data_IF_877579912338
#
_entry.id   IF_877579912338
#
_cell.length_a   1.000
_cell.length_b   1.000
_cell.length_c   1.000
_cell.angle_alpha   90.00
_cell.angle_beta   90.00
_cell.angle_gamma   90.00
#
_symmetry.space_group_name_H-M   'P 1'
#
loop_
_entity.id
_entity.type
_entity.pdbx_description
1 polymer ?
#
# COMPACT_ATOMS: atom_id res chain seq x y z
N UNK A 1 37.33 -58.55 16.12
CA UNK A 1 37.23 -57.11 16.94
C UNK A 1 36.79 -56.52 16.46
N UNK A 2 35.61 -56.49 15.60
CA UNK A 2 35.37 -55.08 14.91
C UNK A 2 34.57 -54.01 15.61
N UNK A 3 35.34 -52.58 14.99
CA UNK A 3 34.52 -51.45 15.53
C UNK A 3 33.41 -51.19 15.14
N UNK A 4 32.71 -50.75 16.00
CA UNK A 4 31.18 -50.12 16.01
C UNK A 4 30.33 -49.03 15.36
N UNK A 5 29.70 -49.40 14.58
CA UNK A 5 29.00 -47.75 13.71
C UNK A 5 27.87 -47.52 14.33
N UNK A 6 28.82 -46.11 14.65
CA UNK A 6 27.92 -44.97 15.57
C UNK A 6 26.78 -44.68 14.59
N UNK A 7 25.49 -45.39 15.17
CA UNK A 7 24.45 -44.52 14.49
C UNK A 7 24.13 -43.16 14.81
N UNK A 8 24.37 -42.61 13.71
CA UNK A 8 23.80 -41.30 13.30
C UNK A 8 22.25 -40.88 13.99
N UNK A 9 22.16 -39.70 14.80
CA UNK A 9 20.73 -39.82 15.77
C UNK A 9 19.82 -39.16 14.39
N UNK A 10 18.52 -39.11 14.80
CA UNK A 10 17.38 -39.04 13.67
C UNK A 10 16.96 -37.38 13.89
N UNK A 11 17.49 -36.88 12.39
CA UNK A 11 16.99 -35.18 12.49
C UNK A 11 15.71 -34.83 12.68
N UNK A 12 15.41 -34.27 13.81
CA UNK A 12 14.06 -34.09 14.27
C UNK A 12 13.57 -32.74 13.78
N UNK A 13 13.06 -33.31 12.58
CA UNK A 13 12.47 -31.90 11.83
C UNK A 13 11.26 -31.09 12.66
N UNK A 14 11.56 -29.71 12.94
CA UNK A 14 10.50 -28.71 13.86
C UNK A 14 9.46 -28.97 13.46
N UNK A 15 8.00 -28.74 13.82
CA UNK A 15 6.96 -28.82 13.78
C UNK A 15 6.76 -27.46 12.49
N UNK A 16 7.31 -26.26 12.61
CA UNK A 16 6.61 -25.75 11.41
C UNK A 16 7.42 -24.99 9.87
N UNK A 17 8.35 -26.14 9.74
CA UNK A 17 8.89 -26.31 8.75
C UNK A 17 8.04 -27.49 7.66
N UNK A 18 7.05 -28.56 8.46
CA UNK A 18 6.73 -29.12 6.80
C UNK A 18 5.39 -28.21 6.56
N UNK A 19 5.18 -27.70 7.33
CA UNK A 19 3.52 -26.70 7.10
C UNK A 19 3.98 -25.75 6.16
N UNK A 20 5.78 -25.17 6.66
CA UNK A 20 6.18 -23.67 5.07
C UNK A 20 6.59 -24.52 3.88
N UNK A 21 7.00 -25.71 4.25
CA UNK A 21 7.51 -26.83 2.43
C UNK A 21 6.19 -27.12 2.14
N UNK A 22 4.82 -27.93 2.86
CA UNK A 22 3.61 -27.99 2.02
C UNK A 22 3.02 -26.41 1.50
N UNK A 23 2.75 -25.54 1.91
CA UNK A 23 2.55 -24.26 1.48
C UNK A 23 3.28 -23.62 0.28
N UNK A 24 4.62 -23.87 0.09
CA UNK A 24 5.74 -23.79 -1.08
C UNK A 24 5.27 -24.58 -2.23
N UNK A 25 5.08 -25.65 -2.09
CA UNK A 25 4.62 -26.93 -2.55
C UNK A 25 3.09 -26.78 -3.31
N UNK A 26 2.67 -26.09 -2.56
CA UNK A 26 0.92 -26.02 -3.26
C UNK A 26 1.06 -24.66 -3.55
N UNK A 27 1.66 -23.47 -3.48
CA UNK A 27 2.01 -22.34 -4.26
C UNK A 27 2.49 -22.97 -5.75
N UNK A 28 3.66 -23.91 -5.81
CA UNK A 28 4.38 -24.13 -7.21
C UNK A 28 3.63 -25.29 -7.56
N UNK A 29 3.27 -25.98 -7.21
CA UNK A 29 1.80 -26.60 -8.03
C UNK A 29 0.57 -25.56 -8.37
N UNK A 30 0.26 -24.62 -7.90
CA UNK A 30 -0.85 -23.44 -8.41
C UNK A 30 -0.21 -23.27 -9.39
N UNK A 31 0.80 -22.50 -9.51
CA UNK A 31 1.78 -21.85 -10.73
C UNK A 31 2.12 -22.96 -12.06
N UNK A 32 2.43 -24.09 -11.87
CA UNK A 32 2.50 -24.75 -13.19
C UNK A 32 1.14 -25.30 -13.35
N UNK A 33 0.20 -25.19 -13.10
CA UNK A 33 -1.53 -25.54 -13.42
C UNK A 33 -2.07 -24.22 -14.02
N UNK A 34 -1.49 -22.99 -13.68
CA UNK A 34 -1.76 -21.72 -15.01
C UNK A 34 -0.87 -21.66 -15.96
N UNK A 35 -0.16 -22.63 -16.31
CA UNK A 35 1.35 -22.35 -17.70
C UNK A 35 0.54 -23.10 -18.55
N UNK A 36 -0.60 -24.12 -18.48
CA UNK A 36 -1.35 -24.94 -19.48
C UNK A 36 -2.81 -24.75 -19.59
N UNK A 37 -3.03 -23.65 -19.24
CA UNK A 37 -4.67 -23.30 -19.57
C UNK A 37 -4.76 -22.88 -21.15
N UNK A 38 -5.55 -22.72 -21.87
CA UNK A 38 -5.98 -21.62 -23.12
C UNK A 38 -5.90 -20.49 -22.68
N UNK A 39 -5.08 -19.44 -23.43
CA UNK A 39 -4.74 -17.98 -22.67
C UNK A 39 -6.18 -17.62 -23.02
N UNK A 40 -6.60 -17.26 -22.12
CA UNK A 40 -8.03 -16.15 -22.00
C UNK A 40 -7.73 -15.25 -22.92
N UNK A 41 -8.88 -15.06 -23.58
CA UNK A 41 -8.94 -13.51 -24.45
C UNK A 41 -8.76 -12.18 -23.56
N UNK A 42 -7.73 -11.51 -24.09
CA UNK A 42 -7.08 -10.23 -23.45
C UNK A 42 -8.64 -9.42 -23.01
N UNK A 43 -7.99 -9.19 -21.81
CA UNK A 43 -9.15 -8.60 -21.25
C UNK A 43 -8.55 -7.07 -21.28
N UNK A 44 -10.07 -5.99 -21.33
CA UNK A 44 -9.79 -4.94 -21.45
C UNK A 44 -8.70 -4.06 -20.66
N UNK A 45 -8.05 -3.34 -20.86
CA UNK A 45 -6.96 -2.25 -19.99
C UNK A 45 -7.58 -1.92 -19.21
N UNK A 46 -7.63 -1.91 -17.59
CA UNK A 46 -8.45 -1.70 -16.46
C UNK A 46 -8.11 0.08 -16.39
N UNK A 47 -8.91 0.55 -16.00
CA UNK A 47 -8.86 1.61 -15.37
C UNK A 47 -8.91 2.23 -13.98
N UNK A 48 -8.08 3.49 -13.94
CA UNK A 48 -8.15 3.81 -12.71
C UNK A 48 -9.05 3.73 -11.40
N UNK A 49 -10.41 4.20 -12.23
CA UNK A 49 -11.74 4.31 -11.49
C UNK A 49 -12.22 2.56 -11.59
N UNK A 50 -11.89 1.64 -12.08
CA UNK A 50 -12.54 0.60 -11.73
C UNK A 50 -12.02 0.02 -10.81
N UNK A 51 -10.50 0.72 -10.47
CA UNK A 51 -10.06 -0.12 -9.03
C UNK A 51 -9.73 0.85 -7.83
N UNK A 52 -9.73 2.29 -8.00
CA UNK A 52 -9.26 3.33 -7.14
C UNK A 52 -10.81 3.13 -5.78
N UNK A 53 -10.44 3.04 -4.54
CA UNK A 53 -11.53 3.51 -3.76
C UNK A 53 -12.12 4.51 -3.41
N UNK A 54 -13.40 4.48 -3.36
CA UNK A 54 -14.75 5.88 -4.03
C UNK A 54 -14.87 6.60 -2.37
N UNK A 55 -14.73 7.23 -2.43
CA UNK A 55 -15.14 8.19 -0.85
C UNK A 55 -14.29 7.59 0.37
N UNK A 56 -13.07 8.12 -0.55
CA UNK A 56 -11.43 7.99 0.28
C UNK A 56 -11.42 8.54 1.56
N UNK A 57 -11.15 8.35 2.71
CA UNK A 57 -10.64 9.25 3.83
C UNK A 57 -9.73 10.45 3.61
N UNK A 58 -10.17 11.52 3.80
CA UNK A 58 -9.69 12.95 3.61
C UNK A 58 -9.57 13.52 4.87
N UNK A 59 -8.23 14.38 4.59
CA UNK A 59 -8.66 15.60 5.84
C UNK A 59 -7.66 17.10 5.71
N UNK A 60 -8.49 17.85 6.00
CA UNK A 60 -8.16 19.07 5.87
C UNK A 60 -6.78 19.90 6.45
N UNK A 61 -6.43 21.12 5.46
CA UNK A 61 -5.31 21.28 5.72
C UNK A 61 -4.65 22.47 6.92
N UNK A 62 -5.66 22.53 7.56
CA UNK A 62 -5.48 23.16 8.77
C UNK A 62 -5.81 22.35 9.89
N UNK A 63 -6.30 20.97 10.05
CA UNK A 63 -6.41 20.11 11.22
C UNK A 63 -5.20 20.01 11.67
N UNK A 64 -5.05 19.21 13.22
CA UNK A 64 -3.55 18.94 14.02
C UNK A 64 -3.51 17.29 13.15
N UNK A 65 -2.13 17.66 13.39
CA UNK A 65 -1.14 16.14 12.39
C UNK A 65 -1.98 15.08 14.10
N UNK A 66 -1.90 15.32 15.49
CA UNK A 66 -2.67 14.25 15.77
C UNK A 66 -3.59 14.14 15.80
N UNK A 67 -4.87 14.98 15.16
CA UNK A 67 -6.09 14.64 15.23
C UNK A 67 -6.45 13.43 13.99
N UNK A 68 -5.51 14.34 12.84
CA UNK A 68 -5.54 13.51 11.61
C UNK A 68 -4.95 12.11 11.61
N UNK A 69 -3.57 11.83 12.42
CA UNK A 69 -3.02 10.30 13.08
C UNK A 69 -4.48 9.63 13.68
N UNK A 70 -4.97 9.99 14.45
CA UNK A 70 -5.86 9.17 14.97
C UNK A 70 -7.05 8.77 13.90
N UNK A 71 -7.65 9.94 13.64
CA UNK A 71 -8.70 9.80 12.27
C UNK A 71 -7.72 8.02 11.39
N UNK A 72 -6.43 8.49 10.61
CA UNK A 72 -6.25 7.35 10.13
C UNK A 72 -5.95 6.37 10.63
N UNK A 73 -5.63 6.45 11.68
CA UNK A 73 -5.55 4.99 12.77
C UNK A 73 -6.83 4.05 13.29
N UNK A 74 -7.94 5.00 13.41
CA UNK A 74 -9.38 4.43 13.59
C UNK A 74 -9.34 3.71 11.97
N UNK A 75 -9.88 4.77 11.14
CA UNK A 75 -10.02 4.29 9.82
C UNK A 75 -8.69 2.89 8.93
N UNK A 76 -7.90 2.41 10.04
CA UNK A 76 -7.31 1.68 9.30
C UNK A 76 -6.23 1.98 8.35
N UNK A 77 -6.18 3.10 7.71
CA UNK A 77 -5.33 3.38 6.77
C UNK A 77 -3.87 4.25 6.85
N UNK A 78 -2.94 4.22 6.38
CA UNK A 78 -1.93 4.70 6.49
C UNK A 78 -1.59 6.23 5.64
N UNK A 79 -2.54 6.46 4.96
CA UNK A 79 -2.25 7.67 4.32
C UNK A 79 -3.80 8.34 3.54
N UNK A 80 -3.86 9.16 3.68
CA UNK A 80 -5.12 10.11 3.10
C UNK A 80 -4.59 11.38 2.38
N UNK A 81 -5.83 11.84 1.31
CA UNK A 81 -5.22 13.32 0.55
C UNK A 81 -6.16 13.95 1.44
N UNK A 82 -4.91 14.91 1.24
CA UNK A 82 -5.48 16.71 2.03
C UNK A 82 -6.33 17.26 0.90
N UNK A 83 -7.01 17.64 1.25
CA UNK A 83 -8.38 18.79 0.43
C UNK A 83 -9.00 20.02 0.94
N UNK A 84 -8.63 21.34 0.33
CA UNK A 84 -9.70 22.33 0.52
C UNK A 84 -10.88 22.40 0.82
N UNK A 85 -11.12 23.44 1.36
CA UNK A 85 -12.83 23.66 1.90
C UNK A 85 -13.33 23.52 0.57
N UNK A 86 -12.96 23.77 -0.72
CA UNK A 86 -13.51 23.87 -2.11
C UNK A 86 -13.41 22.34 -2.60
N UNK A 87 -12.72 21.33 -1.85
CA UNK A 87 -12.91 19.78 -1.54
C UNK A 87 -11.77 19.44 -2.98
N UNK A 88 -11.13 20.28 -3.19
CA UNK A 88 -9.28 19.87 -4.59
C UNK A 88 -8.42 19.84 -3.67
N UNK A 89 -8.21 18.90 -4.27
CA UNK A 89 -6.57 17.90 -3.57
C UNK A 89 -5.68 19.00 -3.34
N UNK A 90 -4.88 19.26 -2.49
CA UNK A 90 -3.98 20.22 -2.00
C UNK A 90 -2.69 19.63 -1.76
N UNK A 91 -2.82 17.90 -1.33
CA UNK A 91 -1.29 17.38 -0.66
C UNK A 91 -2.10 15.88 -0.51
N UNK A 92 -0.92 15.03 -0.11
CA UNK A 92 -0.87 13.68 0.84
C UNK A 92 -0.29 13.74 1.89
N UNK A 93 -1.38 13.33 2.90
CA UNK A 93 -0.66 12.90 4.56
C UNK A 93 -0.35 11.63 4.50
N UNK A 94 0.83 11.26 4.70
CA UNK A 94 1.30 9.95 5.27
C UNK A 94 1.45 9.78 6.86
N UNK A 95 0.47 8.51 7.34
CA UNK A 95 0.91 8.11 8.80
C UNK A 95 2.32 8.04 9.05
N UNK A 96 3.11 7.71 8.17
CA UNK A 96 4.60 7.70 8.61
C UNK A 96 5.53 9.21 8.83
N UNK A 97 4.90 10.12 8.15
CA UNK A 97 5.67 11.01 8.18
C UNK A 97 5.36 11.99 9.06
N UNK A 98 4.11 11.77 10.18
CA UNK A 98 4.14 12.15 11.31
C UNK A 98 4.74 11.90 12.63
N UNK A 99 5.45 10.46 12.55
CA UNK A 99 6.37 9.84 13.29
C UNK A 99 5.08 9.34 14.29
N UNK A 100 5.89 8.32 15.65
CA UNK A 100 5.35 7.42 16.50
C UNK A 100 4.32 8.05 17.20
N UNK A 101 3.18 9.03 16.88
CA UNK A 101 2.53 10.02 18.26
C UNK A 101 1.95 9.22 18.77
N UNK A 102 1.71 7.80 19.04
CA UNK A 102 1.21 6.78 19.94
C UNK A 102 2.11 6.39 20.92
N UNK A 103 3.37 6.49 20.62
CA UNK A 103 3.96 6.22 21.51
C UNK A 103 4.72 7.08 23.06
N UNK A 104 4.71 6.63 24.32
CA UNK A 104 4.84 7.55 25.19
C UNK A 104 6.19 7.85 24.95
N UNK A 105 6.35 9.03 24.88
CA UNK A 105 7.72 9.85 24.92
C UNK A 105 8.53 10.21 26.10
N UNK A 106 9.87 9.98 25.75
CA UNK A 106 10.77 9.71 27.17
C UNK A 106 10.67 10.88 27.68
N UNK A 107 10.66 11.42 29.35
CA UNK A 107 10.84 12.57 29.93
C UNK A 107 11.34 13.93 28.84
N UNK A 108 12.60 14.01 28.28
CA UNK A 108 13.32 14.69 28.03
C UNK A 108 12.30 14.92 26.33
N UNK A 109 11.96 14.19 25.96
CA UNK A 109 11.20 14.34 24.23
C UNK A 109 9.81 15.11 24.43
N UNK A 110 9.20 14.79 25.68
CA UNK A 110 7.86 15.18 25.80
C UNK A 110 7.55 17.29 24.92
N UNK A 111 8.46 17.57 25.00
CA UNK A 111 8.24 19.04 24.92
C UNK A 111 8.02 18.57 23.78
N UNK A 112 9.42 18.09 22.61
CA UNK A 112 9.38 18.12 21.42
C UNK A 112 8.02 17.07 20.71
N UNK A 113 7.42 15.97 21.44
CA UNK A 113 6.21 15.31 21.13
C UNK A 113 5.02 16.26 20.66
N UNK A 114 5.01 17.23 21.76
CA UNK A 114 3.68 18.13 21.74
C UNK A 114 3.83 18.75 20.78
N UNK A 115 5.18 19.87 20.39
CA UNK A 115 5.57 20.39 19.05
C UNK A 115 4.80 19.50 18.06
N UNK A 116 5.39 18.36 17.49
CA UNK A 116 5.16 17.43 16.30
C UNK A 116 3.57 17.30 16.46
N UNK A 117 2.65 16.77 17.59
CA UNK A 117 1.00 16.67 17.58
C UNK A 117 0.39 17.89 17.26
N UNK A 118 1.35 19.37 17.26
CA UNK A 118 0.35 20.72 17.16
C UNK A 118 0.90 21.05 15.90
N UNK A 119 1.86 20.29 15.08
CA UNK A 119 1.83 21.07 14.03
C UNK A 119 0.15 20.84 13.13
N UNK A 120 -0.01 21.45 11.98
CA UNK A 120 -0.98 21.65 11.11
C UNK A 120 -0.47 20.50 10.43
N UNK A 121 -2.02 19.59 9.29
CA UNK A 121 -1.27 18.63 8.34
C UNK A 121 -0.51 19.47 6.77
N UNK A 122 -1.07 20.75 6.71
CA UNK A 122 -0.53 21.57 5.84
C UNK A 122 1.16 21.76 5.63
N UNK A 123 1.77 20.91 7.31
CA UNK A 123 3.05 21.43 7.46
C UNK A 123 4.07 19.97 7.52
N UNK A 124 3.06 19.19 7.39
CA UNK A 124 3.79 17.38 7.63
C UNK A 124 3.40 16.93 6.30
N UNK A 125 2.08 17.30 5.08
CA UNK A 125 1.85 16.42 3.77
C UNK A 125 3.03 16.99 2.87
N UNK A 126 2.90 15.87 2.44
CA UNK A 126 3.68 16.18 0.60
C UNK A 126 2.58 16.54 0.03
N UNK A 127 3.27 18.04 -0.63
CA UNK A 127 2.85 18.87 -1.96
C UNK A 127 4.20 19.14 -2.30
N UNK A 128 3.66 19.74 -3.71
CA UNK A 128 2.27 19.26 -4.07
C UNK A 128 2.68 17.72 -4.66
N UNK A 129 1.22 17.49 -4.97
CA UNK A 129 1.12 16.16 -5.15
C UNK A 129 0.24 15.30 -6.64
N UNK A 130 1.05 14.52 -7.21
CA UNK A 130 0.19 14.10 -8.07
C UNK A 130 -0.72 13.46 -8.15
N UNK A 131 -1.95 13.68 -8.46
CA UNK A 131 -3.27 13.70 -8.82
C UNK A 131 -3.18 12.52 -10.72
N UNK A 132 -4.63 11.89 -10.24
CA UNK A 132 -4.70 10.66 -11.60
C UNK A 132 -6.18 11.26 -12.02
N UNK A 133 -6.67 10.93 -13.49
CA UNK A 133 -7.69 10.65 -13.78
C UNK A 133 -8.59 9.63 -13.81
N UNK A 134 -9.94 9.11 -13.30
CA UNK A 134 -10.84 7.99 -13.05
C UNK A 134 -10.21 7.28 -14.45
N UNK A 135 -10.50 7.89 -15.32
CA UNK A 135 -10.44 7.49 -17.26
C UNK A 135 -8.85 7.40 -17.47
N UNK A 136 -7.89 7.02 -16.46
CA UNK A 136 -6.73 6.80 -16.89
C UNK A 136 -6.32 5.17 -16.72
N UNK A 137 -5.65 4.77 -17.61
CA UNK A 137 -4.85 3.33 -17.59
C UNK A 137 -4.07 2.78 -16.60
N UNK A 138 -4.78 1.96 -15.31
CA UNK A 138 -4.29 1.61 -14.50
C UNK A 138 -2.59 1.23 -14.56
N UNK A 139 -1.94 0.54 -15.61
CA UNK A 139 -0.53 1.23 -16.01
C UNK A 139 0.19 2.19 -16.14
N UNK A 140 -0.41 2.99 -16.65
CA UNK A 140 0.22 4.74 -16.82
C UNK A 140 0.60 4.66 -15.12
N UNK A 141 0.11 4.88 -13.83
CA UNK A 141 0.03 4.91 -12.53
C UNK A 141 0.96 4.19 -11.92
N UNK A 142 1.25 3.22 -12.18
CA UNK A 142 2.63 2.25 -11.81
C UNK A 142 3.65 2.59 -11.84
N UNK A 143 4.23 3.62 -13.17
CA UNK A 143 5.44 4.64 -13.51
C UNK A 143 5.61 5.39 -12.19
N UNK A 144 4.35 6.04 -12.05
CA UNK A 144 4.59 7.60 -11.10
C UNK A 144 4.49 7.24 -9.87
N UNK A 145 3.79 6.07 -8.96
CA UNK A 145 4.43 5.45 -7.87
C UNK A 145 5.44 5.11 -7.84
N UNK A 146 6.37 4.30 -8.75
CA UNK A 146 8.05 4.13 -8.73
C UNK A 146 8.68 4.72 -8.28
N UNK A 147 9.03 6.19 -9.34
CA UNK A 147 9.38 7.35 -9.29
C UNK A 147 9.34 8.39 -8.39
N UNK A 148 7.95 8.73 -7.77
CA UNK A 148 7.91 9.45 -6.34
C UNK A 148 7.65 8.73 -5.00
N UNK A 149 8.20 7.55 -5.08
CA UNK A 149 8.14 6.53 -3.93
C UNK A 149 6.69 6.43 -3.48
N UNK A 150 5.45 6.97 -3.40
CA UNK A 150 4.10 7.55 -2.71
C UNK A 150 3.80 6.04 -3.03
N UNK A 151 2.96 5.63 -2.28
CA UNK A 151 2.12 4.70 -1.83
C UNK A 151 0.38 4.38 -2.50
N UNK A 152 0.06 5.55 -3.32
CA UNK A 152 -1.05 6.05 -3.75
C UNK A 152 -0.91 7.58 -4.48
N UNK A 153 -2.11 7.45 -5.08
CA UNK A 153 -2.19 8.65 -6.00
C UNK A 153 -3.55 9.08 -5.60
N UNK A 154 -4.06 10.30 -4.77
CA UNK A 154 -5.25 10.90 -5.48
C UNK A 154 -6.11 11.11 -7.06
N UNK A 155 -7.13 10.58 -6.98
CA UNK A 155 -7.65 10.28 -7.84
C UNK A 155 -8.64 11.50 -8.15
N UNK A 156 -8.84 12.54 -9.17
CA UNK A 156 -9.42 13.98 -9.02
C UNK A 156 -10.39 13.88 -10.43
N UNK A 157 -11.20 14.55 -10.35
CA UNK A 157 -12.25 15.57 -11.75
C UNK A 157 -11.42 16.09 -12.36
N UNK A 158 -11.78 16.90 -13.58
CA UNK A 158 -10.84 17.50 -14.32
C UNK A 158 -11.54 19.07 -13.54
N UNK A 159 -12.01 19.53 -12.24
CA UNK A 159 -11.62 20.50 -11.13
C UNK A 159 -10.93 20.68 -10.16
N UNK A 160 -10.50 18.92 -9.98
CA UNK A 160 -9.53 18.87 -9.12
C UNK A 160 -10.11 18.13 -7.90
N UNK A 161 -11.46 18.32 -7.70
CA UNK A 161 -12.07 17.39 -6.59
C UNK A 161 -11.91 16.09 -6.37
N UNK A 162 -11.62 15.85 -5.54
CA UNK A 162 -11.10 14.61 -5.01
C UNK A 162 -12.57 13.20 -5.12
N UNK A 163 -12.34 12.45 -6.22
CA UNK A 163 -12.92 11.45 -6.76
C UNK A 163 -13.01 10.44 -6.32
N UNK A 164 -11.71 10.10 -5.59
CA UNK A 164 -10.96 8.38 -4.98
C UNK A 164 -9.70 8.91 -4.81
N UNK A 165 -9.05 7.31 -4.55
CA UNK A 165 -7.71 7.08 -4.40
C UNK A 165 -7.33 5.68 -4.72
N UNK A 166 -5.94 5.48 -5.33
CA UNK A 166 -5.53 4.44 -5.52
C UNK A 166 -4.40 4.19 -5.60
N UNK A 167 -3.84 3.10 -4.71
CA UNK A 167 -3.11 2.45 -4.07
C UNK A 167 -2.26 1.46 -5.03
N UNK A 168 -0.71 0.88 -4.62
CA UNK A 168 0.31 0.32 -5.20
C UNK A 168 -0.88 -1.01 -4.73
N UNK A 169 -1.02 -1.15 -3.38
CA UNK A 169 -2.12 -2.42 -3.22
C UNK A 169 -3.24 -3.08 -4.32
N UNK A 170 -3.92 -1.58 -5.22
CA UNK A 170 -5.12 -1.62 -6.09
C UNK A 170 -4.48 -1.97 -7.58
N UNK A 171 -3.06 -1.76 -7.76
CA UNK A 171 -2.81 -2.36 -8.98
C UNK A 171 -2.05 -3.87 -8.95
N UNK A 172 -1.55 -4.37 -7.65
CA UNK A 172 -0.91 -5.65 -7.41
C UNK A 172 -2.57 -6.19 -7.46
N UNK A 173 -3.63 -6.30 -7.14
CA UNK A 173 -4.32 -6.87 -6.97
C UNK A 173 -5.00 -6.81 -8.98
N UNK A 174 -4.97 -6.31 -9.38
CA UNK A 174 -4.91 -5.89 -10.71
C UNK A 174 -4.40 -7.00 -11.74
N UNK A 175 -3.09 -6.99 -11.56
CA UNK A 175 -2.34 -7.94 -11.54
C UNK A 175 -2.48 -9.42 -11.25
N UNK A 176 -3.15 -9.41 -10.12
CA UNK A 176 -2.93 -10.77 -10.23
C UNK A 176 -4.22 -11.49 -10.33
N UNK A 177 -5.22 -10.70 -10.74
CA UNK A 177 -6.70 -11.16 -11.00
C UNK A 177 -6.66 -11.24 -12.56
N UNK A 178 -5.64 -10.40 -13.34
CA UNK A 178 -6.02 -10.31 -14.95
C UNK A 178 -4.80 -11.47 -14.94
N UNK A 179 -5.16 -12.88 -16.39
CA UNK A 179 -3.67 -13.45 -16.22
C UNK A 179 -2.57 -12.92 -16.89
N UNK A 180 -1.61 -13.48 -16.48
CA UNK A 180 -0.61 -12.75 -16.58
C UNK A 180 -0.19 -12.04 -17.61
N UNK A 181 0.23 -10.76 -17.42
CA UNK A 181 0.52 -9.28 -18.31
C UNK A 181 1.87 -9.97 -19.01
N UNK A 182 2.00 -10.43 -20.07
CA UNK A 182 3.07 -11.01 -20.89
C UNK A 182 4.10 -9.34 -20.84
N UNK A 183 4.90 -9.55 -19.28
CA UNK A 183 5.83 -8.75 -19.06
C UNK A 183 7.15 -8.81 -20.52
N UNK A 184 7.38 -10.04 -21.32
CA UNK A 184 8.34 -10.20 -22.11
C UNK A 184 8.02 -9.99 -23.94
N UNK A 185 7.06 -9.51 -24.26
CA UNK A 185 6.36 -8.88 -25.27
C UNK A 185 7.43 -7.82 -25.59
#
# INVERSE_FOLDING_TARGET
>A
MEPDAAASPPLISRPGQTAQRQRLQEAAAAYVQTEKGPTPPRQPVLRVGDMMTVGAVSVPPDALAHEAWLLLAEQRVAQAPVVNAQGQVVGLLLRADMGPIDLLPQPADVPQAIARARRMVSEVMVSPVPTVAAGTELRRVAPVLLDTGLPGLPVTDERGLLVGFVTRTDILRAVVADPPLDLWS
#
